data_IF_434462078091
#
_entry.id   IF_434462078091
#
_cell.length_a   1.000
_cell.length_b   1.000
_cell.length_c   1.000
_cell.angle_alpha   90.00
_cell.angle_beta   90.00
_cell.angle_gamma   90.00
#
_symmetry.space_group_name_H-M   'P 1'
#
loop_
_entity.id
_entity.type
_entity.pdbx_description
1 polymer ?
#
# COMPACT_ATOMS: atom_id res chain seq x y z
N UNK A 1 -53.34 42.28 -8.04
CA UNK A 1 -51.62 42.36 -8.42
C UNK A 1 -51.32 41.91 -7.23
N UNK A 2 -50.22 40.89 -7.57
CA UNK A 2 -49.15 40.08 -6.98
C UNK A 2 -48.81 39.67 -5.62
N UNK A 3 -49.28 38.31 -5.39
CA UNK A 3 -48.75 37.47 -4.13
C UNK A 3 -48.30 36.19 -4.27
N UNK A 4 -47.16 35.71 -5.13
CA UNK A 4 -46.83 34.64 -5.36
C UNK A 4 -45.41 34.41 -5.48
N UNK A 5 -44.51 34.54 -5.32
CA UNK A 5 -43.35 34.16 -5.38
C UNK A 5 -42.42 34.23 -4.47
N UNK A 6 -42.15 33.45 -3.30
CA UNK A 6 -41.02 33.25 -2.46
C UNK A 6 -40.45 32.33 -1.53
N UNK A 7 -41.05 30.70 -2.37
CA UNK A 7 -40.56 29.78 -1.50
C UNK A 7 -39.69 28.86 -2.52
N UNK A 8 -39.22 29.07 -2.93
CA UNK A 8 -38.53 27.67 -4.06
C UNK A 8 -37.13 27.52 -3.84
N UNK A 9 -36.16 28.50 -3.58
CA UNK A 9 -34.56 28.62 -3.91
C UNK A 9 -33.99 28.22 -2.34
N UNK A 10 -34.53 27.45 -1.08
CA UNK A 10 -33.85 27.24 0.26
C UNK A 10 -33.64 25.47 -0.50
N UNK A 11 -34.21 24.79 -0.93
CA UNK A 11 -33.89 23.30 -1.02
C UNK A 11 -33.04 22.81 -1.85
N UNK A 12 -32.76 23.79 -2.93
CA UNK A 12 -31.82 23.06 -3.95
C UNK A 12 -30.43 23.28 -2.92
N UNK A 13 -30.05 24.31 -2.00
CA UNK A 13 -28.43 23.97 -1.46
C UNK A 13 -28.59 23.35 -0.43
N UNK A 14 -29.33 21.69 0.17
CA UNK A 14 -29.18 21.28 0.95
C UNK A 14 -28.92 19.65 0.30
N UNK A 15 -29.43 19.60 -0.89
CA UNK A 15 -29.29 18.49 -1.62
C UNK A 15 -27.64 18.55 -1.81
N UNK A 16 -27.36 19.99 -2.77
CA UNK A 16 -25.83 19.76 -3.29
C UNK A 16 -24.71 19.72 -2.36
N UNK A 17 -25.16 20.07 -0.69
CA UNK A 17 -24.51 19.38 -0.02
C UNK A 17 -24.04 18.23 0.55
N UNK A 18 -25.37 17.50 0.42
CA UNK A 18 -25.53 15.95 0.64
C UNK A 18 -24.64 15.26 -0.53
N UNK A 19 -25.04 15.51 -1.11
CA UNK A 19 -24.07 15.08 -2.22
C UNK A 19 -22.36 15.30 -2.42
N UNK A 20 -22.17 16.21 -1.84
CA UNK A 20 -20.43 16.54 -1.91
C UNK A 20 -19.79 15.97 -0.68
N UNK A 21 -20.71 15.77 0.13
CA UNK A 21 -20.17 14.95 1.20
C UNK A 21 -20.37 13.38 1.05
N UNK A 22 -20.86 12.98 0.52
CA UNK A 22 -21.06 11.50 0.09
C UNK A 22 -19.96 11.24 -0.74
N UNK A 23 -20.12 11.79 -1.84
CA UNK A 23 -18.79 11.71 -2.80
C UNK A 23 -17.54 11.87 -1.94
N UNK A 24 -17.25 12.94 -0.85
CA UNK A 24 -16.03 12.83 -0.28
C UNK A 24 -15.59 11.58 0.54
N UNK A 25 -16.70 11.14 1.20
CA UNK A 25 -16.78 9.91 1.76
C UNK A 25 -16.52 8.43 0.94
N UNK A 26 -16.88 8.55 -0.62
CA UNK A 26 -16.80 7.66 -1.17
C UNK A 26 -15.12 7.42 -1.66
N UNK A 27 -14.99 8.75 -2.44
CA UNK A 27 -13.48 8.99 -2.50
C UNK A 27 -12.78 8.70 -1.55
N UNK A 28 -13.13 9.28 -0.43
CA UNK A 28 -11.62 8.53 0.79
C UNK A 28 -11.66 7.31 0.82
N UNK A 29 -13.24 6.23 0.77
CA UNK A 29 -12.81 4.98 1.26
C UNK A 29 -12.42 4.63 -0.25
N UNK A 30 -12.18 4.86 -1.46
CA UNK A 30 -11.80 4.37 -2.75
C UNK A 30 -10.30 4.64 -2.81
N UNK A 31 -10.02 5.95 -2.85
CA UNK A 31 -8.26 6.11 -2.71
C UNK A 31 -7.83 5.24 -1.21
N UNK A 32 -7.81 4.75 -0.18
CA UNK A 32 -8.11 4.13 0.47
C UNK A 32 -7.61 2.50 0.12
N UNK A 33 -8.06 2.17 -0.91
CA UNK A 33 -8.51 0.18 -0.76
C UNK A 33 -8.57 0.43 -2.45
N UNK A 34 -7.63 1.35 -3.23
CA UNK A 34 -6.87 1.35 -4.49
C UNK A 34 -7.46 1.59 -5.52
N UNK A 35 -8.34 2.15 -5.22
CA UNK A 35 -9.44 2.99 -6.19
C UNK A 35 -10.09 1.82 -6.96
N UNK A 36 -10.10 0.73 -6.15
CA UNK A 36 -10.69 -0.64 -6.88
C UNK A 36 -12.29 -1.18 -5.89
N UNK A 37 -13.40 -1.55 -6.83
CA UNK A 37 -14.35 -2.35 -6.33
C UNK A 37 -14.29 -3.63 -6.30
N UNK A 38 -14.55 -4.26 -6.02
CA UNK A 38 -14.57 -6.08 -5.95
C UNK A 38 -15.68 -6.62 -5.30
N UNK A 39 -15.73 -7.96 -5.44
CA UNK A 39 -16.63 -9.07 -4.99
C UNK A 39 -16.71 -8.37 -3.59
N UNK A 40 -18.13 -8.99 -3.18
CA UNK A 40 -19.03 -8.63 -2.30
C UNK A 40 -18.28 -9.07 -1.14
N UNK A 41 -18.16 -10.16 -0.92
CA UNK A 41 -17.16 -11.25 0.01
C UNK A 41 -16.07 -10.16 0.71
N UNK A 42 -15.13 -9.87 -0.53
CA UNK A 42 -13.69 -9.53 -0.61
C UNK A 42 -13.77 -7.89 0.86
N UNK A 43 -14.74 -7.46 0.15
CA UNK A 43 -15.21 -6.45 0.10
C UNK A 43 -15.56 -5.93 2.16
N UNK A 44 -16.48 -6.93 2.73
CA UNK A 44 -17.19 -7.42 3.80
C UNK A 44 -15.82 -7.54 4.46
N UNK A 45 -14.44 -8.76 4.52
CA UNK A 45 -13.52 -8.99 4.91
C UNK A 45 -12.58 -7.50 5.05
N UNK A 46 -12.53 -6.70 4.33
CA UNK A 46 -11.81 -5.54 4.08
C UNK A 46 -12.78 -4.64 4.90
N UNK A 47 -14.08 -5.34 5.80
CA UNK A 47 -14.71 -4.55 6.80
C UNK A 47 -15.88 -3.14 6.35
N UNK A 48 -16.02 -3.34 4.98
CA UNK A 48 -16.94 -2.29 4.59
C UNK A 48 -18.09 -2.67 4.29
N UNK A 49 -18.92 -1.42 5.25
CA UNK A 49 -20.38 -1.64 5.08
C UNK A 49 -21.41 -2.16 4.20
N UNK A 50 -22.31 -2.86 4.66
CA UNK A 50 -23.27 -3.52 3.44
C UNK A 50 -23.93 -2.34 2.38
N UNK A 51 -24.33 -1.55 2.87
CA UNK A 51 -25.23 0.06 2.36
C UNK A 51 -23.60 0.32 1.82
N UNK A 52 -22.39 1.14 2.06
CA UNK A 52 -21.32 0.98 1.58
C UNK A 52 -21.18 0.39 0.49
N UNK A 53 -20.93 -0.25 0.49
CA UNK A 53 -20.21 -1.66 -0.47
C UNK A 53 -21.71 -1.35 -2.04
N UNK A 54 -22.90 -1.61 -2.00
CA UNK A 54 -23.60 -1.68 -2.90
C UNK A 54 -23.57 0.32 -3.50
N UNK A 55 -23.99 1.33 -2.63
CA UNK A 55 -23.08 2.36 -3.27
C UNK A 55 -21.57 2.72 -4.17
N UNK A 56 -20.50 1.70 -3.50
CA UNK A 56 -19.42 1.78 -4.19
C UNK A 56 -19.57 1.06 -5.43
N UNK A 57 -20.81 -0.01 -5.53
CA UNK A 57 -20.42 -1.00 -6.37
C UNK A 57 -21.44 -0.49 -7.70
N UNK A 58 -22.60 0.65 -7.11
CA UNK A 58 -23.78 1.23 -7.79
C UNK A 58 -22.94 2.46 -9.18
N UNK A 59 -21.54 3.20 -8.54
CA UNK A 59 -20.57 4.05 -8.09
C UNK A 59 -19.88 3.62 -9.41
N UNK A 60 -19.43 2.58 -9.18
CA UNK A 60 -18.09 1.42 -10.32
C UNK A 60 -18.79 1.34 -11.17
N UNK A 61 -20.00 0.91 -11.67
CA UNK A 61 -20.23 0.40 -12.47
C UNK A 61 -21.12 1.69 -13.51
N UNK A 62 -21.24 2.60 -12.60
CA UNK A 62 -21.55 4.05 -13.85
C UNK A 62 -20.08 4.34 -14.45
N UNK A 63 -19.21 4.69 -13.47
CA UNK A 63 -18.12 4.89 -13.84
C UNK A 63 -17.44 3.73 -15.19
N UNK A 64 -17.53 2.79 -14.93
CA UNK A 64 -17.51 1.41 -15.80
C UNK A 64 -18.24 2.34 -17.69
N UNK A 65 -19.62 2.33 -17.60
CA UNK A 65 -20.48 2.49 -18.65
C UNK A 65 -20.50 4.06 -19.12
N UNK A 66 -19.86 4.74 -18.44
CA UNK A 66 -18.97 5.83 -18.82
C UNK A 66 -17.06 6.11 -19.39
N UNK A 67 -16.94 4.82 -19.58
CA UNK A 67 -15.49 4.10 -20.19
C UNK A 67 -14.35 5.27 -19.57
N UNK A 68 -14.79 5.27 -17.72
CA UNK A 68 -14.01 6.34 -16.94
C UNK A 68 -13.04 5.08 -15.95
N UNK A 69 -13.37 3.80 -15.75
CA UNK A 69 -13.09 2.48 -15.16
C UNK A 69 -13.28 1.12 -16.23
N UNK A 70 -12.13 0.43 -15.76
CA UNK A 70 -11.78 -0.85 -16.42
C UNK A 70 -12.74 -2.16 -15.33
N UNK A 71 -13.45 -3.00 -16.26
CA UNK A 71 -13.56 -4.69 -15.57
C UNK A 71 -11.85 -5.29 -15.51
N UNK A 72 -11.37 -5.55 -14.50
CA UNK A 72 -10.32 -6.38 -14.07
C UNK A 72 -11.01 -7.91 -13.76
N UNK A 73 -11.47 -9.15 -14.46
CA UNK A 73 -11.98 -9.79 -13.38
C UNK A 73 -13.23 -9.78 -13.32
N UNK A 74 -13.32 -10.05 -11.68
CA UNK A 74 -14.60 -9.49 -11.17
C UNK A 74 -14.49 -8.16 -10.45
N UNK A 75 -13.45 -7.42 -10.97
CA UNK A 75 -13.25 -6.56 -10.16
C UNK A 75 -13.29 -5.06 -11.13
N UNK A 76 -13.58 -4.08 -10.47
CA UNK A 76 -13.86 -2.79 -10.92
C UNK A 76 -12.44 -1.62 -10.73
N UNK A 77 -11.62 -1.41 -11.59
CA UNK A 77 -10.69 -0.92 -11.20
C UNK A 77 -11.03 1.12 -12.08
N UNK A 78 -11.00 2.27 -11.12
CA UNK A 78 -11.11 3.03 -11.25
C UNK A 78 -10.25 4.03 -12.23
N UNK A 79 -10.35 4.67 -13.29
CA UNK A 79 -9.08 5.58 -13.89
C UNK A 79 -8.99 7.05 -12.68
N UNK A 80 -7.84 7.23 -13.42
CA UNK A 80 -7.02 8.37 -12.53
C UNK A 80 -7.56 9.60 -12.43
N UNK A 81 -8.77 9.98 -13.24
CA UNK A 81 -9.66 10.81 -13.35
C UNK A 81 -10.58 11.32 -12.82
N UNK A 82 -11.41 10.12 -11.87
CA UNK A 82 -11.83 9.58 -11.20
C UNK A 82 -11.65 9.28 -9.45
N UNK A 83 -10.05 8.85 -9.34
CA UNK A 83 -9.56 8.65 -7.82
C UNK A 83 -8.39 8.45 -7.92
N UNK A 84 -7.44 8.55 -7.33
CA UNK A 84 -6.07 8.85 -6.96
C UNK A 84 -5.48 7.40 -5.65
N UNK A 85 -4.91 6.47 -6.36
CA UNK A 85 -4.62 5.58 -5.22
C UNK A 85 -3.70 6.05 -3.99
N UNK A 86 -4.06 6.03 -3.22
CA UNK A 86 -2.88 6.52 -2.16
C UNK A 86 -2.40 5.50 -1.23
N UNK A 87 -1.29 5.62 -0.88
CA UNK A 87 -0.56 4.47 -0.15
C UNK A 87 -1.70 4.33 1.11
N UNK A 88 -1.96 2.77 1.37
CA UNK A 88 -2.25 2.46 2.20
C UNK A 88 -2.49 2.70 3.95
N UNK A 89 -3.79 3.14 4.58
CA UNK A 89 -3.31 3.19 5.85
C UNK A 89 -3.07 1.81 6.36
N UNK A 90 -2.44 1.71 7.26
CA UNK A 90 -2.06 0.16 8.08
C UNK A 90 -1.91 -0.11 9.01
N UNK A 91 -3.50 -0.42 9.81
CA UNK A 91 -3.64 -0.18 11.26
C UNK A 91 -3.52 -1.39 11.64
N UNK A 92 -2.50 -1.47 12.50
CA UNK A 92 -2.62 -2.82 13.16
C UNK A 92 -1.83 -2.97 14.77
N UNK A 93 -1.86 -4.28 15.16
CA UNK A 93 -1.81 -4.59 16.41
C UNK A 93 -0.21 -4.40 16.76
N UNK A 94 0.97 -4.42 15.89
CA UNK A 94 1.99 -4.21 15.74
C UNK A 94 2.54 -2.75 14.81
N UNK A 95 3.77 -2.22 15.35
CA UNK A 95 4.18 -1.27 14.58
C UNK A 95 5.97 -1.70 14.74
N UNK A 96 6.47 -0.75 14.12
CA UNK A 96 8.47 -1.01 14.16
C UNK A 96 8.82 -0.42 15.66
N UNK A 97 8.06 -0.09 16.51
CA UNK A 97 8.40 0.70 17.78
C UNK A 97 7.70 0.02 18.69
N UNK A 98 6.93 -1.23 18.77
CA UNK A 98 6.08 -2.01 19.59
C UNK A 98 7.60 -3.11 20.07
N UNK A 99 7.30 -3.10 21.94
CA UNK A 99 8.51 -3.98 22.28
C UNK A 99 8.86 -5.30 21.45
N UNK A 100 8.09 -5.79 20.78
CA UNK A 100 8.20 -7.21 20.75
C UNK A 100 8.90 -7.27 19.59
N UNK A 101 8.30 -5.72 18.80
CA UNK A 101 9.59 -5.70 17.06
C UNK A 101 10.62 -5.87 17.63
N UNK A 102 11.11 -4.39 18.33
CA UNK A 102 11.90 -3.68 18.46
C UNK A 102 13.16 -4.56 19.18
N UNK A 103 13.04 -5.84 19.76
CA UNK A 103 14.10 -6.49 20.07
C UNK A 103 14.45 -7.48 19.16
N UNK A 104 13.69 -7.38 17.74
CA UNK A 104 14.17 -8.42 16.80
C UNK A 104 15.04 -6.86 15.44
N UNK A 105 15.13 -5.96 16.18
CA UNK A 105 16.29 -4.96 15.27
C UNK A 105 17.55 -5.20 15.66
N UNK A 106 18.59 -5.19 14.86
CA UNK A 106 19.89 -5.75 15.27
C UNK A 106 20.39 -4.14 15.78
N UNK A 107 21.81 -4.07 16.17
CA UNK A 107 21.72 -3.06 16.88
C UNK A 107 23.00 -2.23 15.83
N UNK A 108 23.40 -0.95 16.00
CA UNK A 108 24.13 -0.29 14.49
C UNK A 108 25.03 -0.89 14.43
N UNK A 109 26.05 -1.36 15.34
CA UNK A 109 27.01 -2.03 14.65
C UNK A 109 27.40 -3.59 14.85
N UNK A 110 26.11 -4.23 14.96
CA UNK A 110 25.74 -5.18 14.60
C UNK A 110 26.55 -6.77 13.26
N UNK A 111 26.95 -6.07 12.46
CA UNK A 111 28.02 -6.03 11.55
C UNK A 111 29.09 -5.29 10.65
N UNK A 112 29.87 -4.45 12.12
CA UNK A 112 30.84 -3.94 12.05
C UNK A 112 32.07 -4.69 11.06
N UNK A 113 31.58 -6.49 11.71
CA UNK A 113 33.33 -7.22 11.39
C UNK A 113 33.48 -7.64 9.83
N UNK A 114 31.81 -7.13 9.37
CA UNK A 114 32.08 -7.01 7.65
C UNK A 114 32.32 -5.42 7.08
N UNK A 115 32.43 -4.74 7.66
CA UNK A 115 32.37 -3.36 6.81
C UNK A 115 31.32 -2.59 6.94
N UNK A 116 29.97 -3.34 7.80
CA UNK A 116 28.08 -3.10 7.12
C UNK A 116 27.92 -2.57 8.41
N UNK A 117 26.69 -2.10 8.53
CA UNK A 117 25.63 -1.10 9.65
C UNK A 117 24.91 -2.16 9.94
N UNK A 118 24.28 -1.92 11.10
CA UNK A 118 23.13 -2.60 11.72
C UNK A 118 21.76 -1.97 11.08
N UNK A 119 20.82 -2.31 12.07
CA UNK A 119 19.52 -1.57 12.22
C UNK A 119 18.65 -2.64 11.13
N UNK A 120 18.70 -3.67 10.99
CA UNK A 120 18.06 -4.41 10.43
C UNK A 120 16.72 -5.32 11.00
N UNK A 121 15.29 -5.44 10.33
CA UNK A 121 14.87 -6.06 10.95
C UNK A 121 14.51 -7.53 11.00
N UNK A 122 15.09 -8.13 11.85
CA UNK A 122 15.17 -9.53 12.02
C UNK A 122 13.40 -10.03 11.16
N UNK A 123 13.56 -10.91 10.62
CA UNK A 123 11.87 -11.10 10.29
C UNK A 123 12.30 -12.59 10.79
N UNK A 124 13.11 -13.75 11.14
CA UNK A 124 12.97 -15.11 11.46
C UNK A 124 12.73 -14.57 13.09
N UNK A 125 13.70 -14.03 13.66
CA UNK A 125 13.33 -13.45 15.38
C UNK A 125 12.09 -12.82 15.88
N UNK A 126 11.58 -12.02 14.69
CA UNK A 126 10.52 -11.54 15.29
C UNK A 126 8.90 -12.29 14.47
N UNK A 127 9.28 -13.12 13.79
CA UNK A 127 7.77 -14.08 13.98
C UNK A 127 8.19 -15.29 14.92
N UNK A 128 9.10 -15.35 15.08
CA UNK A 128 9.65 -16.30 16.36
C UNK A 128 9.06 -15.77 17.89
N UNK A 129 9.04 -14.56 18.07
CA UNK A 129 9.08 -13.68 19.16
C UNK A 129 7.12 -13.81 19.52
N UNK A 130 6.83 -13.41 18.26
CA UNK A 130 5.43 -13.24 17.66
C UNK A 130 4.66 -14.50 18.36
N UNK A 131 5.18 -15.12 18.25
CA UNK A 131 4.33 -16.92 18.14
C UNK A 131 4.89 -17.41 19.46
N UNK A 132 5.84 -17.03 20.12
CA UNK A 132 6.25 -17.28 21.54
C UNK A 132 5.40 -16.27 22.48
N UNK A 133 5.12 -14.97 22.45
CA UNK A 133 5.12 -14.59 23.62
C UNK A 133 3.43 -14.21 23.39
N UNK A 134 2.81 -13.93 22.17
CA UNK A 134 1.40 -13.38 22.07
C UNK A 134 1.01 -14.84 21.39
N UNK A 135 1.90 -15.66 21.45
CA UNK A 135 0.84 -17.30 20.84
C UNK A 135 0.07 -17.02 19.38
N UNK A 136 1.02 -16.01 18.21
CA UNK A 136 0.13 -16.40 17.03
C UNK A 136 0.81 -17.58 16.05
N UNK A 137 0.07 -18.01 15.49
CA UNK A 137 -0.03 -18.89 14.38
C UNK A 137 1.41 -19.14 13.56
N UNK A 138 2.34 -19.94 13.26
CA UNK A 138 3.30 -19.28 11.93
C UNK A 138 2.79 -18.13 11.09
N UNK A 139 1.43 -18.48 10.14
CA UNK A 139 0.60 -17.73 9.02
C UNK A 139 0.27 -16.55 9.75
N UNK A 140 0.00 -16.37 10.57
CA UNK A 140 -0.44 -15.26 11.80
C UNK A 140 1.01 -13.95 11.66
N UNK A 141 1.60 -14.68 12.11
CA UNK A 141 2.93 -14.04 12.31
C UNK A 141 3.82 -13.40 11.21
N UNK A 142 4.00 -14.46 10.18
CA UNK A 142 4.78 -13.83 9.28
C UNK A 142 3.79 -13.03 8.44
N UNK A 143 2.48 -13.22 8.41
CA UNK A 143 1.26 -11.66 8.09
C UNK A 143 1.79 -10.71 8.73
N UNK A 144 1.98 -10.17 9.99
CA UNK A 144 2.53 -9.70 11.20
C UNK A 144 3.69 -8.83 10.27
N UNK A 145 4.64 -9.47 10.21
CA UNK A 145 5.64 -9.07 9.86
C UNK A 145 5.59 -8.03 8.70
N UNK A 146 5.30 -8.98 7.36
CA UNK A 146 4.93 -7.94 6.51
C UNK A 146 4.05 -6.56 6.81
N UNK A 147 2.90 -7.07 7.75
CA UNK A 147 2.75 -5.60 7.76
C UNK A 147 3.04 -4.74 8.70
N UNK A 148 4.33 -5.33 9.22
CA UNK A 148 4.69 -4.03 10.51
C UNK A 148 6.04 -3.56 9.05
N UNK A 149 5.76 -3.74 8.17
CA UNK A 149 7.51 -3.69 6.92
C UNK A 149 6.16 -3.01 6.48
N UNK A 150 5.24 -2.73 5.89
CA UNK A 150 4.81 -2.36 5.09
C UNK A 150 3.98 -1.09 5.83
N UNK A 151 3.81 -0.86 7.52
CA UNK A 151 3.60 0.25 7.98
C UNK A 151 4.60 0.94 8.16
N UNK A 152 6.09 0.45 8.34
CA UNK A 152 7.39 0.96 8.83
C UNK A 152 7.85 2.03 6.98
N UNK A 153 7.45 1.04 5.89
CA UNK A 153 7.72 1.97 4.53
C UNK A 153 6.70 3.01 4.28
N UNK A 154 5.51 2.97 4.73
CA UNK A 154 4.52 4.04 4.51
C UNK A 154 4.93 5.04 5.24
N UNK A 155 4.97 5.02 6.96
CA UNK A 155 5.51 6.08 7.61
C UNK A 155 7.01 6.48 7.74
N UNK A 156 7.59 6.00 6.25
CA UNK A 156 9.15 6.45 6.37
C UNK A 156 9.73 6.10 7.78
N UNK A 157 9.90 5.09 8.21
CA UNK A 157 10.65 4.28 9.42
C UNK A 157 11.12 3.43 9.41
N UNK A 158 11.24 2.60 8.20
CA UNK A 158 12.01 1.52 7.67
C UNK A 158 11.53 1.54 6.10
N UNK A 159 13.16 1.17 5.28
CA UNK A 159 12.55 1.14 4.19
C UNK A 159 14.32 -0.16 3.63
N UNK A 160 13.65 -0.74 2.13
CA UNK A 160 14.88 -1.71 1.56
C UNK A 160 15.84 -0.95 0.58
N UNK A 161 16.76 -0.49 0.91
CA UNK A 161 17.84 0.49 -0.04
C UNK A 161 19.30 -0.20 0.16
N UNK A 162 19.65 -0.01 -1.26
CA UNK A 162 20.73 0.36 -1.80
C UNK A 162 20.70 1.06 -3.44
N UNK A 163 21.75 1.88 -3.75
CA UNK A 163 22.13 2.51 -4.87
C UNK A 163 22.35 1.67 -6.00
N UNK A 164 22.90 0.72 -5.43
CA UNK A 164 23.40 -0.35 -6.64
C UNK A 164 22.54 -1.63 -6.79
N UNK A 165 21.57 -1.94 -8.27
CA UNK A 165 21.05 -2.89 -7.88
C UNK A 165 21.50 -4.50 -8.27
N UNK A 166 22.86 -4.28 -7.98
CA UNK A 166 23.71 -6.00 -7.93
C UNK A 166 23.96 -5.90 -6.70
N UNK A 167 23.81 -5.15 -5.74
CA UNK A 167 24.18 -5.27 -4.36
C UNK A 167 22.63 -5.28 -3.49
N UNK A 168 22.60 -6.25 -2.91
CA UNK A 168 21.27 -6.88 -2.51
C UNK A 168 21.34 -6.27 -1.04
N UNK A 169 20.38 -5.73 -0.48
CA UNK A 169 20.46 -4.64 1.07
C UNK A 169 20.35 -5.96 2.19
N UNK A 170 20.86 -6.39 2.61
CA UNK A 170 20.93 -7.09 4.33
C UNK A 170 19.81 -7.38 4.71
N UNK A 171 18.72 -6.28 4.69
CA UNK A 171 17.54 -6.75 5.07
C UNK A 171 16.70 -5.05 5.33
N UNK A 172 15.51 -4.66 5.85
CA UNK A 172 14.37 -3.51 5.83
C UNK A 172 15.12 -3.08 6.83
N UNK A 173 15.77 -1.66 6.55
CA UNK A 173 16.77 -1.27 7.56
C UNK A 173 15.67 0.19 8.27
N UNK A 174 15.78 -0.01 9.17
CA UNK A 174 14.88 0.78 10.82
C UNK A 174 15.82 2.18 10.47
N UNK A 175 14.95 3.35 10.81
CA UNK A 175 15.45 4.75 9.93
C UNK A 175 15.24 6.04 11.53
N UNK A 176 15.04 5.21 12.42
CA UNK A 176 14.20 5.68 13.92
C UNK A 176 15.55 5.82 14.70
N UNK A 177 15.13 6.65 15.70
CA UNK A 177 16.29 6.07 17.22
C UNK A 177 17.59 6.37 17.25
N UNK A 178 17.76 5.22 17.44
CA UNK A 178 19.85 5.24 17.29
C UNK A 178 19.84 4.97 16.10
N UNK A 179 18.87 4.34 14.98
CA UNK A 179 19.31 4.32 13.83
C UNK A 179 18.78 5.24 12.95
N UNK A 180 18.39 6.68 13.21
CA UNK A 180 18.30 8.01 12.12
C UNK A 180 19.09 8.31 11.36
N UNK A 181 20.83 7.90 11.88
CA UNK A 181 21.72 8.40 11.58
C UNK A 181 22.76 7.64 10.86
N UNK A 182 22.21 6.49 10.21
CA UNK A 182 22.94 5.05 8.91
C UNK A 182 23.29 6.09 8.33
N UNK A 183 24.11 5.13 7.52
CA UNK A 183 24.72 5.35 6.07
C UNK A 183 23.85 5.81 4.91
N UNK A 184 24.27 6.72 3.87
CA UNK A 184 22.88 7.18 3.04
C UNK A 184 21.13 7.58 3.50
N UNK A 185 21.35 7.97 4.66
CA UNK A 185 20.05 8.29 5.39
C UNK A 185 18.99 9.31 4.48
N UNK A 186 20.15 10.18 4.25
CA UNK A 186 19.26 11.21 2.94
C UNK A 186 18.83 10.61 1.81
N UNK A 187 19.18 9.96 1.36
CA UNK A 187 18.82 9.68 -0.34
C UNK A 187 17.57 8.51 0.40
N UNK A 188 17.86 7.27 1.31
CA UNK A 188 16.65 6.91 1.51
C UNK A 188 15.48 7.31 2.06
N UNK A 189 15.88 8.53 2.82
CA UNK A 189 14.25 9.40 2.90
C UNK A 189 13.93 10.45 1.67
N UNK A 190 14.57 10.57 0.89
CA UNK A 190 14.22 11.20 -0.40
C UNK A 190 13.50 10.38 -0.81
N UNK A 191 13.84 8.96 -1.86
CA UNK A 191 13.88 8.22 -2.16
C UNK A 191 12.23 7.78 -2.01
N UNK A 192 12.08 7.06 -0.77
CA UNK A 192 10.86 6.66 -0.23
C UNK A 192 10.07 7.87 -0.04
N UNK A 193 9.86 9.53 -0.37
CA UNK A 193 9.03 10.76 -0.34
C UNK A 193 9.05 10.53 -1.71
N UNK A 194 9.62 10.27 -2.53
CA UNK A 194 8.84 10.23 -3.95
C UNK A 194 8.28 9.24 -4.46
N UNK A 195 8.70 8.14 -4.10
CA UNK A 195 7.66 6.69 -4.26
C UNK A 195 6.48 6.78 -3.61
N UNK A 196 6.68 7.74 -2.18
CA UNK A 196 5.16 7.95 -1.69
C UNK A 196 4.20 8.77 -2.71
N UNK A 197 5.31 9.97 -2.94
CA UNK A 197 4.41 11.44 -3.83
C UNK A 197 3.73 10.33 -4.83
N UNK A 198 5.09 9.44 -6.07
CA UNK A 198 4.41 9.01 -7.25
C UNK A 198 3.48 8.01 -7.36
N UNK A 199 2.75 7.21 -5.88
CA UNK A 199 2.56 6.22 -5.78
C UNK A 199 1.34 5.56 -6.67
N UNK A 200 0.43 6.53 -6.94
CA UNK A 200 -0.79 6.11 -7.89
C UNK A 200 0.20 6.02 -9.39
N UNK A 201 0.71 6.70 -9.62
CA UNK A 201 1.25 6.58 -10.97
C UNK A 201 2.29 5.26 -11.57
N UNK A 202 3.04 4.37 -10.14
CA UNK A 202 3.79 3.51 -10.02
C UNK A 202 3.02 2.03 -9.75
N UNK A 203 1.61 2.38 -9.12
CA UNK A 203 0.71 1.33 -8.91
C UNK A 203 0.17 0.82 -10.07
N UNK A 204 -0.47 1.76 -10.76
CA UNK A 204 -1.19 1.79 -12.08
C UNK A 204 0.31 1.20 -13.51
N UNK A 205 1.11 1.50 -13.73
CA UNK A 205 2.03 1.18 -14.12
C UNK A 205 2.45 0.00 -13.91
N UNK A 206 2.71 -0.33 -12.78
CA UNK A 206 2.89 -1.96 -12.39
C UNK A 206 2.21 -2.88 -12.93
N UNK A 207 0.55 -2.51 -12.60
CA UNK A 207 -0.15 -2.90 -13.29
C UNK A 207 -0.37 -3.36 -14.30
N UNK A 208 0.21 -2.86 -15.24
CA UNK A 208 0.04 -3.14 -16.98
C UNK A 208 1.34 -4.00 -16.91
N UNK A 209 2.04 -4.65 -15.90
CA UNK A 209 2.99 -5.72 -16.50
C UNK A 209 3.28 -6.66 -15.39
N UNK A 210 2.11 -6.91 -14.40
CA UNK A 210 1.61 -7.68 -13.91
C UNK A 210 0.27 -8.62 -14.19
N UNK A 211 0.25 -10.05 -14.41
CA UNK A 211 -0.68 -10.85 -14.48
C UNK A 211 -1.61 -11.20 -12.97
N UNK A 212 -2.76 -11.43 -12.64
CA UNK A 212 -3.32 -11.55 -11.75
C UNK A 212 -3.43 -12.93 -11.67
N UNK A 213 -2.49 -13.53 -11.65
CA UNK A 213 -2.21 -15.04 -11.62
C UNK A 213 -1.55 -15.65 -10.23
N UNK A 214 -1.59 -16.82 -9.53
CA UNK A 214 -1.17 -17.14 -8.06
C UNK A 214 -0.05 -17.54 -8.47
N UNK A 215 0.79 -17.16 -7.46
CA UNK A 215 2.01 -16.97 -7.02
C UNK A 215 3.24 -16.29 -7.88
N UNK A 216 2.50 -15.10 -8.62
CA UNK A 216 2.95 -13.97 -10.08
C UNK A 216 3.51 -13.33 -8.22
N UNK A 217 4.71 -12.47 -8.79
CA UNK A 217 5.09 -11.10 -7.95
C UNK A 217 4.32 -10.14 -8.17
N UNK A 218 4.24 -9.36 -6.81
CA UNK A 218 2.60 -8.21 -7.07
C UNK A 218 3.68 -7.17 -7.54
N UNK A 219 5.14 -7.06 -7.45
CA UNK A 219 5.69 -6.06 -7.74
C UNK A 219 6.83 -6.14 -8.50
N UNK A 220 7.00 -5.78 -9.94
CA UNK A 220 7.70 -5.76 -11.06
C UNK A 220 9.11 -5.22 -10.63
N UNK A 221 10.47 -5.52 -10.63
CA UNK A 221 11.87 -4.98 -10.74
C UNK A 221 11.91 -3.79 -11.45
N UNK A 222 10.94 -3.20 -12.60
CA UNK A 222 11.12 -1.99 -13.23
C UNK A 222 10.21 -1.14 -12.64
N UNK A 223 9.70 -1.10 -11.66
CA UNK A 223 8.93 -0.22 -10.70
C UNK A 223 10.45 0.82 -10.31
N UNK A 224 11.25 0.28 -9.94
CA UNK A 224 12.42 1.22 -9.69
C UNK A 224 13.32 1.97 -10.42
N UNK A 225 12.82 1.67 -12.30
CA UNK A 225 13.08 2.18 -12.77
C UNK A 225 11.96 3.50 -13.41
N UNK A 226 10.64 3.10 -12.98
CA UNK A 226 9.68 4.04 -13.54
C UNK A 226 9.93 5.49 -12.53
N UNK A 227 10.34 4.88 -11.52
CA UNK A 227 10.27 6.18 -10.43
C UNK A 227 11.62 6.92 -11.01
N UNK A 228 12.81 6.38 -11.33
CA UNK A 228 13.53 7.28 -11.61
C UNK A 228 13.39 8.06 -12.57
N UNK A 229 13.00 7.52 -13.61
CA UNK A 229 12.55 8.21 -14.88
C UNK A 229 11.25 9.15 -14.62
N UNK A 230 10.84 8.96 -13.58
CA UNK A 230 9.33 10.32 -13.04
C UNK A 230 9.90 11.39 -12.32
N UNK A 231 11.18 10.81 -11.83
CA UNK A 231 11.97 12.08 -10.68
C UNK A 231 13.31 12.27 -11.25
N UNK A 232 13.97 12.28 -12.66
CA UNK A 232 14.79 12.39 -13.28
C UNK A 232 16.24 11.83 -12.34
N UNK A 233 16.56 10.71 -11.89
CA UNK A 233 17.30 10.37 -10.87
C UNK A 233 17.37 10.64 -9.85
N UNK A 234 16.45 11.69 -9.23
CA UNK A 234 16.51 11.87 -7.72
C UNK A 234 16.01 10.54 -6.94
N UNK A 235 15.35 9.64 -7.13
CA UNK A 235 15.05 8.37 -6.33
C UNK A 235 16.25 7.41 -6.26
N UNK A 236 17.63 7.42 -6.04
CA UNK A 236 18.42 6.62 -6.02
C UNK A 236 17.97 4.85 -5.58
N UNK A 237 17.05 4.77 -5.02
CA UNK A 237 17.05 3.69 -4.36
C UNK A 237 16.42 2.68 -5.97
N UNK A 238 17.84 1.63 -5.78
CA UNK A 238 17.30 0.69 -7.17
C UNK A 238 16.61 -0.39 -6.65
N UNK A 239 16.23 -0.57 -5.47
CA UNK A 239 14.92 -1.49 -4.39
C UNK A 239 13.99 -1.24 -4.52
N UNK A 240 13.57 -0.27 -4.60
CA UNK A 240 12.40 0.58 -4.71
C UNK A 240 11.24 -0.54 -4.69
N UNK A 241 10.85 -1.60 -5.75
CA UNK A 241 10.22 -2.57 -6.14
C UNK A 241 9.91 -3.70 -4.70
N UNK A 242 10.84 -3.50 -3.70
CA UNK A 242 11.37 -4.14 -2.32
C UNK A 242 9.98 -3.52 -1.60
N UNK A 243 10.22 -2.21 -1.13
CA UNK A 243 9.39 -0.96 -0.54
C UNK A 243 7.91 -1.43 -0.81
N UNK A 244 8.05 -1.11 -2.41
CA UNK A 244 6.36 -1.19 -2.70
C UNK A 244 5.30 -2.59 -2.71
N UNK A 245 6.61 -3.59 -2.54
CA UNK A 245 5.95 -5.21 -2.47
C UNK A 245 5.27 -5.15 -0.88
N UNK A 246 6.14 -4.95 -0.04
CA UNK A 246 5.31 -4.86 1.36
C UNK A 246 4.05 -3.91 1.48
N UNK A 247 4.25 -2.63 0.80
CA UNK A 247 2.78 -1.70 0.81
C UNK A 247 1.77 -2.66 -0.24
N UNK A 248 2.21 -3.13 -1.14
CA UNK A 248 0.62 -4.41 -1.79
C UNK A 248 0.67 -5.26 -0.95
N UNK A 249 1.33 -6.28 -0.02
CA UNK A 249 1.03 -6.41 0.76
C UNK A 249 0.35 -6.32 2.04
N UNK A 250 0.45 -5.19 2.53
CA UNK A 250 0.28 -4.52 3.57
C UNK A 250 -1.14 -4.06 3.71
N UNK A 251 -1.29 -3.53 2.31
CA UNK A 251 -2.92 -3.06 1.60
C UNK A 251 -3.87 -3.85 1.29
N UNK A 252 -3.52 -5.18 1.70
CA UNK A 252 -4.41 -6.51 1.34
C UNK A 252 -4.58 -6.84 0.10
N UNK A 253 -3.83 -6.15 -1.31
CA UNK A 253 -3.80 -6.82 -2.84
C UNK A 253 -3.04 -7.63 -3.47
N UNK A 254 -2.79 -8.37 -2.00
CA UNK A 254 -2.39 -10.12 -2.44
C UNK A 254 -3.25 -11.27 -1.47
N UNK A 255 -4.00 -12.07 -2.04
CA UNK A 255 -5.09 -12.52 -1.00
C UNK A 255 -3.87 -13.91 -1.25
N UNK A 256 -4.27 -14.58 0.06
CA UNK A 256 -3.91 -15.90 0.21
C UNK A 256 -2.47 -16.29 1.14
N UNK A 257 -1.98 -15.01 1.42
CA UNK A 257 -0.62 -14.93 1.89
C UNK A 257 -0.62 -15.60 3.40
N UNK A 258 0.71 -16.85 3.44
CA UNK A 258 1.07 -17.37 4.61
C UNK A 258 2.22 -17.59 4.41
N UNK A 259 2.96 -18.36 5.31
CA UNK A 259 4.29 -18.38 5.60
C UNK A 259 5.11 -19.45 5.16
N UNK A 260 4.42 -20.14 3.66
CA UNK A 260 4.75 -20.74 2.66
C UNK A 260 4.25 -20.08 1.14
N UNK A 261 3.22 -19.60 0.99
CA UNK A 261 2.37 -19.16 0.40
C UNK A 261 2.60 -17.76 -0.07
N UNK A 262 2.79 -17.60 -1.27
CA UNK A 262 3.50 -16.00 -1.87
C UNK A 262 1.62 -15.20 -2.09
N UNK A 263 0.76 -15.56 -2.17
CA UNK A 263 -0.79 -15.27 -2.31
C UNK A 263 -0.84 -15.19 -4.16
N UNK A 264 -1.76 -14.79 -4.14
CA UNK A 264 -1.90 -13.66 -5.43
C UNK A 264 -2.69 -12.46 -5.66
N UNK A 265 -1.88 -11.96 -6.76
CA UNK A 265 -1.85 -10.37 -6.34
C UNK A 265 -3.34 -10.49 -6.77
N UNK A 266 -4.37 -9.15 -6.78
CA UNK A 266 -5.38 -8.48 -7.35
C UNK A 266 -5.15 -7.15 -7.62
N UNK A 267 -6.29 -6.69 -8.02
CA UNK A 267 -6.11 -5.43 -9.00
C UNK A 267 -6.25 -4.24 -7.32
N UNK A 268 -5.64 -2.99 -7.43
CA UNK A 268 -5.22 -2.64 -8.54
C UNK A 268 -3.63 -3.02 -8.74
N UNK A 269 -3.36 -4.09 -7.61
CA UNK A 269 -1.72 -3.63 -8.29
C UNK A 269 -1.01 -4.70 -9.79
N UNK A 270 -2.16 -5.65 -10.28
CA UNK A 270 -1.78 -6.45 -10.84
C UNK A 270 -3.24 -5.84 -12.25
N UNK A 271 -3.10 -6.47 -13.48
CA UNK A 271 -4.28 -6.65 -14.28
C UNK A 271 -4.59 -8.60 -14.52
N UNK A 272 -6.03 -8.59 -15.56
CA UNK A 272 -6.06 -9.85 -16.48
C UNK A 272 -5.57 -9.42 -17.37
N UNK A 273 -5.31 -10.16 -18.33
CA UNK A 273 -4.92 -10.19 -19.65
C UNK A 273 -6.43 -10.26 -20.34
N UNK A 274 -6.41 -9.59 -21.33
CA UNK A 274 -7.73 -9.56 -22.62
C UNK A 274 -8.09 -10.61 -23.09
#
# INVERSE_FOLDING_TARGET
MSKALAAASVMLALAAGGLRAQEDTLGEVLAEHGCVVGPAEVMADEGVAPDLRDELMAYAETALDAGQAERQGDWIVLGPELCTIRPPQIDRAYDITSPIVAQSISAVDAYAEFEEYGCFVSGEEMQQDLMRQDGLTRDAAAVAYLEVLAEGVRSGRVSFFSDDPLRTPMGFQVLTGECADVPWIDDIRRSQALMLKHFDTLVRDNASRVTCEANSAPVTVEVGQALTDLTNGEAPNAWTMMDMMVLAIGAGWVEGISANERGTPRPPICSYDE
#
